data_IF_569261326121
#
_entry.id   IF_569261326121
#
_cell.length_a   1.000
_cell.length_b   1.000
_cell.length_c   1.000
_cell.angle_alpha   90.00
_cell.angle_beta   90.00
_cell.angle_gamma   90.00
#
_symmetry.space_group_name_H-M   'P 1'
#
loop_
_entity.id
_entity.type
_entity.pdbx_description
1 polymer ?
#
# COMPACT_ATOMS: atom_id res chain seq x y z
N UNK A 1 -21.35 -2.92 -14.40
CA UNK A 1 -20.45 -1.76 -13.15
C UNK A 1 -19.05 -2.53 -13.86
N UNK A 2 -17.84 -1.70 -14.52
CA UNK A 2 -16.86 -2.16 -14.97
C UNK A 2 -15.74 -1.74 -13.51
N UNK A 3 -15.00 -2.51 -12.43
CA UNK A 3 -14.17 -2.19 -11.33
C UNK A 3 -13.07 -2.80 -12.31
N UNK A 4 -11.96 -1.97 -12.33
CA UNK A 4 -10.82 -2.43 -13.08
C UNK A 4 -9.56 -1.65 -12.16
N UNK A 5 -8.30 -2.38 -12.31
CA UNK A 5 -7.37 -2.08 -11.90
C UNK A 5 -6.41 -0.96 -13.11
N UNK A 6 -5.72 0.21 -12.90
CA UNK A 6 -4.75 0.84 -13.83
C UNK A 6 -3.71 1.19 -12.82
N UNK A 7 -2.74 1.81 -13.71
CA UNK A 7 -1.53 2.16 -13.17
C UNK A 7 -1.80 3.54 -13.19
N UNK A 8 -1.64 3.97 -11.89
CA UNK A 8 -1.74 6.04 -12.21
C UNK A 8 -0.48 5.98 -13.23
N UNK A 9 -1.27 7.78 -13.37
CA UNK A 9 0.07 9.12 -14.05
C UNK A 9 0.00 9.43 -13.18
N UNK A 10 0.93 10.78 -13.80
CA UNK A 10 1.11 12.43 -12.91
C UNK A 10 -0.15 13.22 -12.78
N UNK A 11 -1.25 12.71 -13.83
CA UNK A 11 -2.70 13.75 -13.74
C UNK A 11 -3.47 13.14 -12.33
N UNK A 12 -2.90 12.29 -11.48
CA UNK A 12 -4.01 10.88 -10.65
C UNK A 12 -3.37 11.66 -8.98
N UNK A 13 -2.18 12.58 -9.18
CA UNK A 13 -1.48 13.10 -8.13
C UNK A 13 -3.28 13.49 -7.31
N UNK A 14 -3.63 14.35 -7.13
CA UNK A 14 -4.33 14.69 -6.28
C UNK A 14 -5.59 13.48 -6.21
N UNK A 15 -6.23 12.67 -6.76
CA UNK A 15 -6.62 11.98 -5.99
C UNK A 15 -5.99 10.96 -5.32
N UNK A 16 -4.87 10.39 -5.52
CA UNK A 16 -4.04 9.73 -4.52
C UNK A 16 -3.90 10.38 -3.61
N UNK A 17 -3.67 11.81 -3.56
CA UNK A 17 -3.22 12.94 -2.19
C UNK A 17 -4.55 12.55 -1.16
N UNK A 18 -5.64 12.24 -1.63
CA UNK A 18 -6.50 13.01 -1.00
C UNK A 18 -7.51 12.04 -0.17
N UNK A 19 -6.81 10.40 -0.81
CA UNK A 19 -7.00 8.94 -0.34
C UNK A 19 -5.87 9.03 0.88
N UNK A 20 -4.56 8.93 0.49
CA UNK A 20 -3.60 9.00 1.26
C UNK A 20 -3.63 9.95 2.83
N UNK A 21 -4.35 10.80 2.58
CA UNK A 21 -4.49 11.77 3.26
C UNK A 21 -5.21 11.51 4.55
N UNK A 22 -6.86 10.40 4.22
CA UNK A 22 -7.30 9.73 5.08
C UNK A 22 -6.43 8.94 5.77
N UNK A 23 -5.77 7.96 5.39
CA UNK A 23 -5.04 6.77 5.85
C UNK A 23 -4.10 8.11 6.40
N UNK A 24 -2.96 8.79 6.23
CA UNK A 24 -2.47 9.34 7.31
C UNK A 24 -3.22 9.82 8.51
N UNK A 25 -4.09 10.67 8.16
CA UNK A 25 -4.91 11.24 9.53
C UNK A 25 -5.74 10.06 10.48
N UNK A 26 -5.84 8.74 10.15
CA UNK A 26 -5.92 7.74 11.26
C UNK A 26 -4.50 7.01 11.55
N UNK A 27 -3.48 7.10 10.69
CA UNK A 27 -2.00 7.02 11.79
C UNK A 27 -1.89 8.01 12.78
N UNK A 28 -1.57 9.10 12.42
CA UNK A 28 -1.32 10.70 13.27
C UNK A 28 -2.80 10.47 14.38
N UNK A 29 -3.84 10.12 14.73
CA UNK A 29 -4.45 9.88 15.49
C UNK A 29 -4.12 8.96 16.40
N UNK A 30 -3.86 7.84 16.12
CA UNK A 30 -3.28 6.68 17.03
C UNK A 30 -1.68 6.63 17.27
N UNK A 31 -1.05 7.21 16.31
CA UNK A 31 0.53 7.26 16.79
C UNK A 31 0.54 8.71 16.59
N UNK A 32 0.17 9.60 17.37
CA UNK A 32 0.91 11.12 16.92
C UNK A 32 2.14 11.26 17.78
N UNK A 33 2.90 10.24 18.80
CA UNK A 33 4.36 10.29 18.95
C UNK A 33 5.16 9.75 17.53
N UNK A 34 4.51 9.52 16.15
CA UNK A 34 5.26 9.30 14.90
C UNK A 34 5.09 10.08 14.19
N UNK A 35 3.96 10.15 13.60
CA UNK A 35 3.24 10.66 12.48
C UNK A 35 2.74 12.42 13.09
N UNK A 36 2.49 13.27 12.57
CA UNK A 36 2.45 14.62 12.59
C UNK A 36 1.36 14.88 11.09
N UNK A 37 0.34 15.86 11.33
CA UNK A 37 -0.38 16.69 9.92
C UNK A 37 0.75 17.58 9.54
N UNK A 38 0.41 17.65 8.04
CA UNK A 38 0.89 18.51 7.37
C UNK A 38 0.09 19.17 6.26
N UNK A 39 0.46 20.09 5.46
CA UNK A 39 -0.54 20.39 4.75
C UNK A 39 -0.83 19.80 3.33
N UNK A 40 0.51 19.11 3.29
CA UNK A 40 1.43 18.07 2.13
C UNK A 40 1.79 17.17 2.71
N UNK A 41 1.05 15.92 2.92
CA UNK A 41 1.33 14.34 3.07
C UNK A 41 1.51 13.55 2.38
N UNK A 42 1.43 13.86 1.41
CA UNK A 42 2.22 13.17 -0.01
C UNK A 42 2.81 14.28 -1.05
N UNK A 43 4.34 14.42 -1.49
CA UNK A 43 5.36 15.30 -2.04
C UNK A 43 4.83 14.46 -3.10
N UNK A 44 4.22 15.61 -4.06
CA UNK A 44 3.98 15.95 -5.48
C UNK A 44 5.54 15.12 -6.29
N UNK A 45 6.72 15.67 -5.67
CA UNK A 45 7.92 15.05 -6.77
C UNK A 45 8.29 13.79 -6.04
N UNK A 46 8.21 13.62 -5.07
CA UNK A 46 7.88 12.09 -4.56
C UNK A 46 7.04 11.38 -5.49
N UNK A 47 5.93 11.65 -5.16
CA UNK A 47 4.93 10.88 -6.32
C UNK A 47 5.38 10.40 -7.98
N UNK A 48 5.99 11.52 -8.65
CA UNK A 48 6.09 11.62 -9.64
C UNK A 48 7.39 10.62 -9.59
N UNK A 49 8.24 10.41 -8.97
CA UNK A 49 9.06 9.81 -8.74
C UNK A 49 8.77 8.08 -8.98
N UNK A 50 7.60 8.21 -8.09
CA UNK A 50 7.27 6.25 -7.81
C UNK A 50 6.55 6.19 -9.23
N UNK A 51 5.57 7.02 -10.02
CA UNK A 51 5.39 7.12 -11.46
C UNK A 51 6.06 6.55 -12.23
N UNK A 52 7.38 7.19 -12.20
CA UNK A 52 8.54 7.15 -12.99
C UNK A 52 9.66 5.59 -12.90
N UNK A 53 9.55 5.57 -11.74
CA UNK A 53 10.50 4.39 -11.25
C UNK A 53 10.11 3.05 -12.28
N UNK A 54 11.46 2.08 -11.84
CA UNK A 54 11.45 0.86 -12.54
C UNK A 54 10.81 0.03 -11.59
N UNK A 55 11.20 0.32 -10.24
CA UNK A 55 10.98 -0.56 -9.07
C UNK A 55 9.78 -0.35 -8.12
N UNK A 56 9.11 1.03 -8.64
CA UNK A 56 7.97 1.21 -7.88
C UNK A 56 6.74 1.54 -8.98
N UNK A 57 5.43 1.34 -8.29
CA UNK A 57 4.11 1.14 -8.91
C UNK A 57 3.20 1.71 -7.97
N UNK A 58 2.15 2.27 -9.40
CA UNK A 58 0.70 3.36 -7.99
C UNK A 58 -0.18 2.27 -8.73
N UNK A 59 -1.27 2.00 -8.34
CA UNK A 59 -2.16 1.32 -8.78
C UNK A 59 -3.44 1.79 -8.06
N UNK A 60 -4.55 2.18 -9.09
CA UNK A 60 -5.28 2.45 -8.64
C UNK A 60 -6.92 1.73 -9.05
N UNK A 61 -7.58 1.13 -7.95
CA UNK A 61 -8.83 0.98 -8.38
C UNK A 61 -9.67 1.82 -8.99
N UNK A 62 -10.09 1.51 -10.20
CA UNK A 62 -11.33 2.41 -10.55
C UNK A 62 -12.80 1.62 -11.34
N UNK A 63 -13.51 2.76 -11.06
CA UNK A 63 -15.39 2.56 -11.93
C UNK A 63 -14.86 3.87 -12.82
N UNK A 64 -15.93 4.24 -12.69
CA UNK A 64 -16.77 6.04 -13.20
C UNK A 64 -15.13 6.86 -12.40
N UNK A 65 -14.81 6.76 -11.33
CA UNK A 65 -13.80 7.27 -10.38
C UNK A 65 -12.62 6.59 -9.25
N UNK A 66 -11.65 6.54 -9.36
CA UNK A 66 -10.88 6.40 -8.70
C UNK A 66 -11.05 5.86 -7.26
N UNK A 67 -11.20 4.70 -6.43
CA UNK A 67 -11.70 4.13 -5.65
C UNK A 67 -10.61 3.90 -4.37
N UNK A 68 -9.54 3.44 -4.91
CA UNK A 68 -8.49 3.46 -4.05
C UNK A 68 -7.30 3.35 -4.91
N UNK A 69 -6.58 3.46 -4.00
CA UNK A 69 -4.77 3.19 -4.35
C UNK A 69 -3.84 2.07 -3.63
N UNK A 70 -2.78 2.04 -4.22
CA UNK A 70 -1.56 1.08 -3.68
C UNK A 70 -0.43 1.57 -4.23
N UNK A 71 0.74 1.98 -3.19
CA UNK A 71 2.09 2.19 -3.93
C UNK A 71 2.36 0.71 -3.66
N UNK A 72 3.25 0.17 -5.00
CA UNK A 72 4.04 -0.80 -4.49
C UNK A 72 5.72 -0.81 -4.82
N UNK A 73 6.72 -1.09 -4.29
CA UNK A 73 7.89 -1.74 -4.41
C UNK A 73 8.45 -2.83 -4.79
N UNK A 74 9.19 -2.66 -5.55
CA UNK A 74 9.51 -4.07 -5.90
C UNK A 74 10.88 -4.54 -5.52
N UNK A 75 10.86 -5.51 -4.47
CA UNK A 75 12.58 -5.41 -3.69
C UNK A 75 13.13 -7.14 -4.14
N UNK A 76 14.56 -6.54 -4.62
CA UNK A 76 15.13 -8.09 -4.28
C UNK A 76 16.12 -7.81 -3.41
N UNK A 77 16.11 -9.37 -2.99
CA UNK A 77 17.22 -9.92 -1.93
C UNK A 77 18.49 -9.47 -2.13
N UNK A 78 18.93 -8.89 -0.89
CA UNK A 78 20.57 -8.30 -0.50
C UNK A 78 21.14 -9.89 -1.26
N UNK A 79 22.48 -9.25 -2.48
CA UNK A 79 23.07 -10.39 -2.45
C UNK A 79 24.30 -10.65 -1.67
N UNK A 80 23.86 -11.41 -0.83
CA UNK A 80 25.12 -12.02 0.69
C UNK A 80 24.64 -13.65 0.47
N UNK A 81 26.35 -14.49 0.90
CA UNK A 81 25.84 -15.71 0.77
C UNK A 81 25.26 -16.19 1.85
N UNK A 82 24.56 -15.40 2.69
CA UNK A 82 23.80 -16.06 3.52
C UNK A 82 22.15 -15.87 3.56
N UNK A 83 21.84 -15.31 1.96
CA UNK A 83 20.49 -15.18 2.56
C UNK A 83 20.00 -15.59 0.75
N UNK A 84 19.05 -16.44 0.87
CA UNK A 84 18.47 -17.12 -0.50
C UNK A 84 18.04 -15.75 -1.32
N UNK A 85 18.40 -15.41 -2.24
CA UNK A 85 17.25 -14.41 -3.49
C UNK A 85 16.37 -14.79 -3.63
N UNK A 86 15.33 -13.32 -2.62
CA UNK A 86 14.20 -13.08 -3.87
C UNK A 86 13.45 -12.36 -4.12
N UNK A 87 12.54 -12.06 -4.89
CA UNK A 87 12.07 -11.03 -5.61
C UNK A 87 10.30 -11.10 -4.10
N UNK A 88 10.27 -9.84 -3.49
CA UNK A 88 9.20 -9.04 -3.46
C UNK A 88 8.70 -8.25 -3.38
N UNK A 89 6.84 -8.00 -3.87
CA UNK A 89 6.43 -7.45 -3.56
C UNK A 89 6.39 -6.33 -2.66
N UNK A 90 6.68 -5.24 -2.12
CA UNK A 90 6.04 -4.87 -1.06
C UNK A 90 4.83 -3.98 -1.11
N UNK A 91 3.83 -3.88 0.05
CA UNK A 91 3.44 -2.81 -0.33
C UNK A 91 3.36 -1.84 0.94
N UNK A 92 3.76 -0.73 0.23
CA UNK A 92 4.33 0.43 1.13
C UNK A 92 2.95 1.11 1.50
N UNK A 93 1.65 1.21 0.78
CA UNK A 93 0.77 2.14 0.86
C UNK A 93 -0.54 1.24 0.51
N UNK A 94 -1.79 1.53 1.22
CA UNK A 94 -3.28 0.75 0.49
C UNK A 94 -3.90 1.62 1.29
N UNK A 95 -4.88 2.46 0.48
CA UNK A 95 -5.94 3.34 0.68
C UNK A 95 -7.15 3.01 0.02
N UNK A 96 -8.44 2.77 0.64
CA UNK A 96 -9.81 2.82 0.23
C UNK A 96 -10.53 4.36 0.29
N UNK A 97 -10.93 4.81 -0.69
CA UNK A 97 -11.94 6.06 -0.28
C UNK A 97 -12.55 6.23 1.00
N UNK A 98 -12.91 6.93 1.79
CA UNK A 98 -13.85 6.57 3.40
C UNK A 98 -15.31 6.43 2.61
N UNK A 99 -15.86 7.00 0.86
CA UNK A 99 -17.23 6.97 0.52
C UNK A 99 -17.33 5.16 0.08
N UNK A 100 -16.32 4.44 -0.10
CA UNK A 100 -17.02 3.65 -0.83
C UNK A 100 -16.08 2.39 0.21
N UNK A 101 -15.73 2.26 0.95
CA UNK A 101 -15.62 1.39 2.43
C UNK A 101 -16.71 0.90 2.83
N UNK A 102 -16.79 -0.33 3.59
CA UNK A 102 -17.69 -1.84 3.53
C UNK A 102 -18.13 -2.08 2.43
N UNK A 103 -17.84 -2.06 1.28
CA UNK A 103 -18.78 -2.09 0.04
C UNK A 103 -17.93 -3.19 -0.54
N UNK A 104 -16.89 -4.13 0.06
CA UNK A 104 -15.63 -5.23 -0.34
C UNK A 104 -15.13 -4.96 -1.52
N UNK A 105 -14.38 -3.56 -1.96
CA UNK A 105 -13.84 -2.70 -2.44
C UNK A 105 -12.26 -3.17 -2.30
N UNK A 106 -11.90 -2.92 -1.46
CA UNK A 106 -10.73 -3.50 -0.50
C UNK A 106 -9.92 -4.62 -0.79
N UNK A 107 -10.96 -5.74 -0.79
CA UNK A 107 -10.76 -7.06 -1.10
C UNK A 107 -10.57 -7.41 -2.56
N UNK A 108 -11.52 -6.83 -3.35
CA UNK A 108 -11.46 -6.59 -4.88
C UNK A 108 -10.13 -6.39 -5.26
N UNK A 109 -9.56 -5.41 -4.72
CA UNK A 109 -8.29 -4.11 -4.96
C UNK A 109 -6.99 -5.43 -4.73
N UNK A 110 -6.90 -6.02 -3.22
CA UNK A 110 -6.11 -6.58 -2.73
C UNK A 110 -5.85 -8.32 -3.88
N UNK A 111 -7.10 -8.82 -4.18
CA UNK A 111 -6.61 -9.75 -5.35
C UNK A 111 -6.27 -9.19 -6.26
N UNK A 112 -6.94 -8.27 -7.21
CA UNK A 112 -6.14 -7.84 -8.12
C UNK A 112 -4.51 -7.27 -7.98
N UNK A 113 -3.99 -6.66 -6.86
CA UNK A 113 -2.80 -6.60 -6.49
C UNK A 113 -1.60 -8.10 -6.87
N UNK A 114 -2.37 -8.89 -5.75
CA UNK A 114 -1.98 -10.11 -5.70
C UNK A 114 -1.55 -10.82 -6.85
N UNK A 115 -3.15 -10.88 -8.01
CA UNK A 115 -2.65 -11.29 -9.39
C UNK A 115 -1.43 -10.55 -9.79
N UNK A 116 -1.11 -9.13 -9.99
CA UNK A 116 0.03 -8.49 -10.40
C UNK A 116 1.17 -8.83 -9.80
N UNK A 117 1.32 -9.22 -8.24
CA UNK A 117 2.41 -10.01 -7.91
C UNK A 117 2.81 -11.39 -8.58
N UNK A 118 1.74 -12.36 -8.88
CA UNK A 118 2.22 -13.72 -9.38
C UNK A 118 2.92 -13.34 -10.29
N UNK A 119 2.17 -12.03 -11.64
CA UNK A 119 2.57 -11.85 -12.57
C UNK A 119 3.45 -11.58 -13.15
N UNK A 120 4.25 -11.03 -12.26
CA UNK A 120 5.62 -10.10 -12.00
C UNK A 120 6.04 -11.50 -11.37
N UNK A 121 6.21 -12.79 -11.50
CA UNK A 121 7.01 -13.54 -10.50
C UNK A 121 7.91 -13.99 -9.52
N UNK A 122 6.82 -13.03 -8.35
CA UNK A 122 7.10 -12.53 -6.93
C UNK A 122 7.29 -13.78 -6.53
N UNK A 123 8.36 -13.72 -5.26
CA UNK A 123 8.20 -14.78 -4.59
C UNK A 123 7.25 -14.59 -2.96
N UNK A 124 7.00 -13.56 -3.11
CA UNK A 124 6.21 -13.11 -2.06
C UNK A 124 5.23 -11.52 -2.25
N UNK A 125 4.26 -11.37 -1.18
CA UNK A 125 4.27 -10.06 -1.02
C UNK A 125 3.85 -9.68 0.52
N UNK A 126 4.53 -9.06 0.55
CA UNK A 126 4.92 -8.48 2.05
C UNK A 126 4.33 -7.16 2.10
N UNK A 127 3.46 -6.61 3.87
CA UNK A 127 3.77 -5.01 4.20
C UNK A 127 4.00 -4.81 5.78
N UNK A 128 3.94 -3.92 6.03
CA UNK A 128 3.81 -3.38 7.27
C UNK A 128 2.35 -2.62 7.62
N UNK A 129 2.08 -3.51 8.99
CA UNK A 129 0.87 -2.96 9.78
C UNK A 129 1.08 -2.77 10.80
N UNK A 130 0.61 -1.50 11.78
CA UNK A 130 0.12 -0.92 12.95
C UNK A 130 -0.31 -1.97 14.14
N UNK A 131 0.70 -2.26 14.83
CA UNK A 131 -0.48 -2.81 16.01
C UNK A 131 -1.82 -2.49 16.27
N UNK A 132 -1.95 -1.37 16.15
CA UNK A 132 -2.94 -0.74 16.68
C UNK A 132 -4.32 -0.78 15.76
N UNK A 133 -3.68 -1.17 14.26
CA UNK A 133 -4.97 -1.17 13.53
C UNK A 133 -5.42 -2.57 13.61
N UNK A 134 -6.09 -2.98 14.44
CA UNK A 134 -7.05 -4.55 13.90
C UNK A 134 -7.65 -4.68 13.01
N UNK A 135 -8.26 -3.95 12.35
CA UNK A 135 -9.35 -4.03 11.29
C UNK A 135 -8.05 -4.26 10.05
N UNK A 136 -7.44 -4.16 9.85
CA UNK A 136 -6.34 -3.69 8.92
C UNK A 136 -5.47 -5.62 8.77
N UNK A 137 -5.16 -5.78 10.35
CA UNK A 137 -4.82 -6.86 10.37
C UNK A 137 -5.92 -8.13 10.30
N UNK A 138 -6.65 -7.98 10.92
CA UNK A 138 -7.63 -8.79 10.32
C UNK A 138 -8.20 -9.39 8.79
N UNK A 139 -8.56 -8.02 8.13
CA UNK A 139 -8.42 -7.91 6.96
C UNK A 139 -7.14 -8.73 6.01
N UNK A 140 -5.91 -8.30 6.35
CA UNK A 140 -4.95 -8.96 5.84
C UNK A 140 -4.61 -10.52 6.29
N UNK A 141 -5.17 -10.54 7.27
CA UNK A 141 -5.31 -12.20 7.80
C UNK A 141 -6.25 -12.86 6.65
N UNK A 142 -7.96 -12.48 7.03
CA UNK A 142 -8.35 -13.09 6.00
C UNK A 142 -7.83 -13.55 4.23
N UNK A 143 -6.72 -12.51 3.89
CA UNK A 143 -6.27 -12.28 2.61
C UNK A 143 -5.24 -13.54 2.50
N UNK A 144 -4.98 -14.48 3.90
CA UNK A 144 -4.12 -15.47 3.68
C UNK A 144 -3.14 -14.82 3.75
N UNK A 145 -2.70 -13.75 4.62
CA UNK A 145 -1.62 -12.99 5.21
C UNK A 145 -0.80 -13.13 6.30
N UNK A 146 0.07 -13.93 6.69
CA UNK A 146 0.62 -14.24 7.86
C UNK A 146 1.96 -13.04 8.72
N UNK A 147 1.85 -13.15 9.75
CA UNK A 147 3.09 -12.32 10.83
C UNK A 147 4.45 -12.98 9.84
N UNK A 148 5.23 -12.18 9.49
CA UNK A 148 6.18 -12.88 9.60
C UNK A 148 7.21 -12.40 10.34
N UNK A 149 7.34 -11.37 10.59
CA UNK A 149 8.27 -10.52 11.83
C UNK A 149 7.35 -10.24 12.37
N UNK A 150 7.97 -10.04 13.71
CA UNK A 150 7.73 -8.82 14.97
C UNK A 150 8.72 -7.19 14.83
N UNK A 151 8.28 -6.50 14.77
CA UNK A 151 9.27 -5.45 15.26
C UNK A 151 8.69 -4.48 16.55
N UNK A 152 9.83 -4.78 17.32
CA UNK A 152 9.30 -4.39 18.73
C UNK A 152 10.49 -2.82 19.20
N UNK A 153 10.06 -1.85 20.38
CA UNK A 153 10.99 -0.64 20.37
C UNK A 153 10.57 -1.03 22.02
N UNK A 154 11.36 -0.14 22.57
CA UNK A 154 11.36 0.58 24.08
C UNK A 154 11.74 2.44 23.90
N UNK A 155 11.00 2.95 24.45
CA UNK A 155 11.41 4.37 24.51
C UNK A 155 12.02 4.36 25.37
N UNK A 156 13.09 5.20 25.22
CA UNK A 156 14.30 5.57 25.98
C UNK A 156 14.59 6.95 27.00
#
# INVERSE_FOLDING_TARGET
MDIHIREATKDDYDVVHGIQRQVHEMHTKERPDHYKMADTTLDKEYFNHLIEGENTKVFLLEEDQPIAYSILTIRHTEERPILIPKKVVYMDDFGVDHKYRGKGLGRIFFEKIVEYAKNTEADSLELGVWEFNENAIKFYESMNLKTKMRRMEIEL
#
